data_IF_537725929133
#
_entry.id   IF_537725929133
#
_cell.length_a   1.000
_cell.length_b   1.000
_cell.length_c   1.000
_cell.angle_alpha   90.00
_cell.angle_beta   90.00
_cell.angle_gamma   90.00
#
_symmetry.space_group_name_H-M   'P 1'
#
loop_
_entity.id
_entity.type
_entity.pdbx_description
1 polymer ?
#
# COMPACT_ATOMS: atom_id res chain seq x y z
N UNK A 1 8.44 6.47 4.04
CA UNK A 1 7.71 6.85 3.39
C UNK A 1 6.50 6.36 2.67
N UNK A 2 5.44 6.83 3.31
CA UNK A 2 4.12 5.96 2.74
C UNK A 2 3.52 5.93 1.51
N UNK A 3 3.74 4.97 0.43
CA UNK A 3 3.88 4.47 -0.96
C UNK A 3 2.19 5.49 -1.44
N UNK A 4 1.20 5.95 -0.71
CA UNK A 4 0.23 6.40 -0.32
C UNK A 4 -0.26 8.10 -1.53
N UNK A 5 -0.39 8.29 -3.02
CA UNK A 5 0.40 9.01 -3.67
C UNK A 5 -1.09 10.00 -4.40
N UNK A 6 -1.74 8.94 -4.87
CA UNK A 6 -2.64 9.18 -6.20
C UNK A 6 -4.23 9.38 -5.11
N UNK A 7 -4.51 8.45 -4.91
CA UNK A 7 -6.09 8.19 -4.58
C UNK A 7 -5.89 8.96 -3.34
N UNK A 8 -5.63 8.77 -2.31
CA UNK A 8 -5.36 10.13 -1.13
C UNK A 8 -5.19 11.48 -1.18
N UNK A 9 -4.87 11.83 -2.01
CA UNK A 9 -4.94 13.76 -2.49
C UNK A 9 -6.05 13.69 -3.30
N UNK A 10 -6.34 12.75 -4.36
CA UNK A 10 -7.51 12.78 -5.85
C UNK A 10 -8.82 13.27 -4.70
N UNK A 11 -9.05 11.93 -4.01
CA UNK A 11 -10.47 11.31 -3.08
C UNK A 11 -11.26 13.16 -2.28
N UNK A 12 -10.21 13.64 -1.20
CA UNK A 12 -10.65 14.88 -0.77
C UNK A 12 -10.51 15.82 -1.26
N UNK A 13 -9.26 16.21 -2.66
CA UNK A 13 -9.42 17.07 -3.46
C UNK A 13 -10.59 17.58 -4.01
N UNK A 14 -10.85 15.94 -4.93
CA UNK A 14 -12.47 16.27 -5.62
C UNK A 14 -13.56 16.26 -4.94
N UNK A 15 -13.32 16.12 -3.68
CA UNK A 15 -14.98 16.04 -3.12
C UNK A 15 -14.96 16.98 -1.93
N UNK A 16 -13.71 17.85 -1.57
CA UNK A 16 -14.17 19.11 -1.11
C UNK A 16 -13.57 20.49 -1.62
N UNK A 17 -12.71 20.49 -2.84
CA UNK A 17 -12.74 21.29 -3.17
C UNK A 17 -13.56 21.81 -4.51
N UNK A 18 -13.45 20.67 -5.27
CA UNK A 18 -14.81 21.04 -6.45
C UNK A 18 -16.05 20.24 -6.21
N UNK A 19 -16.31 20.11 -4.98
CA UNK A 19 -17.53 20.02 -4.52
C UNK A 19 -18.33 18.37 -5.21
N UNK A 20 -17.46 17.51 -6.27
CA UNK A 20 -17.92 16.54 -7.11
C UNK A 20 -18.65 15.44 -5.82
N UNK A 21 -19.65 14.38 -6.22
CA UNK A 21 -19.96 13.95 -5.86
C UNK A 21 -18.77 12.90 -5.00
N UNK A 22 -18.81 11.88 -4.02
CA UNK A 22 -17.89 11.00 -3.51
C UNK A 22 -18.03 9.63 -4.42
N UNK A 23 -19.19 9.36 -5.42
CA UNK A 23 -18.83 8.11 -6.06
C UNK A 23 -18.60 8.22 -7.04
N UNK A 24 -17.97 9.74 -7.97
CA UNK A 24 -17.31 10.10 -8.77
C UNK A 24 -15.38 10.23 -8.23
N UNK A 25 -15.45 10.84 -7.42
CA UNK A 25 -14.29 10.86 -6.76
C UNK A 25 -13.73 9.39 -6.60
N UNK A 26 -14.16 8.49 -5.78
CA UNK A 26 -13.66 7.48 -5.55
C UNK A 26 -13.31 6.21 -7.40
N UNK A 27 -14.30 6.50 -8.33
CA UNK A 27 -14.21 6.12 -9.17
C UNK A 27 -12.73 6.22 -9.99
N UNK A 28 -12.77 7.44 -9.43
CA UNK A 28 -11.58 8.60 -10.39
C UNK A 28 -10.41 8.35 -9.21
N UNK A 29 -10.41 7.67 -8.08
CA UNK A 29 -9.63 7.32 -7.31
C UNK A 29 -8.95 6.07 -7.27
N UNK A 30 -9.52 4.91 -7.86
CA UNK A 30 -9.55 3.76 -8.21
C UNK A 30 -8.82 3.75 -9.85
N UNK A 31 -9.18 4.59 -10.45
CA UNK A 31 -8.77 4.77 -11.94
C UNK A 31 -7.49 5.12 -12.04
N UNK A 32 -7.41 6.08 -11.19
CA UNK A 32 -5.89 6.93 -10.92
C UNK A 32 -4.80 5.89 -10.72
N UNK A 33 -5.33 5.18 -9.18
CA UNK A 33 -4.53 4.12 -8.98
C UNK A 33 -4.09 3.00 -10.05
N UNK A 34 -4.82 2.18 -10.36
CA UNK A 34 -4.41 1.41 -11.26
C UNK A 34 -3.62 2.16 -12.07
N UNK A 35 -3.30 3.20 -12.95
CA UNK A 35 -2.32 3.45 -13.87
C UNK A 35 -0.71 3.88 -12.81
N UNK A 36 -1.08 4.35 -11.67
CA UNK A 36 -0.20 5.31 -10.88
C UNK A 36 0.25 3.74 -9.99
N UNK A 37 -0.39 3.43 -9.19
CA UNK A 37 0.15 2.24 -8.39
C UNK A 37 0.23 0.57 -9.49
N UNK A 38 0.21 0.60 -10.45
CA UNK A 38 0.39 -0.27 -11.40
C UNK A 38 1.81 0.17 -11.64
N UNK A 39 2.16 0.96 -12.61
CA UNK A 39 3.55 1.71 -13.00
C UNK A 39 4.37 1.27 -11.76
N UNK A 40 3.92 2.03 -10.65
CA UNK A 40 5.18 1.56 -9.64
C UNK A 40 5.24 0.46 -9.44
N UNK A 41 4.21 -0.81 -9.52
CA UNK A 41 3.95 -2.21 -9.31
C UNK A 41 5.31 -2.94 -10.19
N UNK A 42 5.15 -2.14 -11.17
CA UNK A 42 6.02 -2.49 -12.46
C UNK A 42 7.70 -2.46 -12.28
N UNK A 43 7.65 -1.03 -11.77
CA UNK A 43 9.30 -0.76 -11.22
C UNK A 43 9.64 -1.59 -10.17
N UNK A 44 9.06 -2.14 -8.97
CA UNK A 44 8.93 -2.83 -7.96
C UNK A 44 9.42 -4.16 -8.44
N UNK A 45 9.25 -4.92 -9.41
CA UNK A 45 9.15 -6.10 -9.76
C UNK A 45 10.42 -6.08 -10.86
N UNK A 46 10.48 -4.74 -11.58
CA UNK A 46 11.77 -4.73 -11.91
C UNK A 46 12.88 -4.85 -11.53
N UNK A 47 13.04 -3.96 -10.02
CA UNK A 47 13.87 -3.92 -9.37
C UNK A 47 14.16 -5.09 -8.39
N UNK A 48 13.40 -6.42 -8.67
CA UNK A 48 13.28 -7.01 -7.64
C UNK A 48 13.55 -6.28 -5.89
N UNK A 49 12.57 -5.54 -5.87
CA UNK A 49 12.42 -4.77 -4.72
C UNK A 49 11.93 -5.87 -3.14
N UNK A 50 12.41 -6.14 -2.32
CA UNK A 50 12.12 -7.04 -1.25
C UNK A 50 10.23 -7.18 -0.54
N UNK A 51 9.77 -7.86 -1.00
CA UNK A 51 8.31 -8.04 -0.82
C UNK A 51 7.93 -9.12 0.24
N UNK A 52 6.74 -9.20 0.78
CA UNK A 52 6.76 -10.27 1.46
C UNK A 52 5.56 -10.34 0.96
N UNK A 53 5.79 -11.95 0.75
CA UNK A 53 4.89 -12.44 -0.07
C UNK A 53 3.02 -12.65 0.70
N UNK A 54 3.61 -13.36 1.72
CA UNK A 54 2.63 -13.77 2.65
C UNK A 54 1.56 -13.27 2.70
N UNK A 55 2.08 -11.72 3.03
CA UNK A 55 1.24 -10.83 3.77
C UNK A 55 0.51 -10.06 2.15
N UNK A 56 1.35 -10.14 1.15
CA UNK A 56 0.78 -9.92 -0.19
C UNK A 56 -0.57 -10.93 -0.47
N UNK A 57 -0.51 -12.24 -0.31
CA UNK A 57 -0.85 -13.22 -0.58
C UNK A 57 -2.31 -13.08 0.01
N UNK A 58 -2.51 -13.01 2.02
CA UNK A 58 -3.35 -13.03 2.65
C UNK A 58 -3.94 -11.71 2.82
N UNK A 59 -3.27 -10.34 2.77
CA UNK A 59 -4.18 -9.53 2.30
C UNK A 59 -5.13 -9.17 1.40
N UNK A 60 -4.32 -9.43 -0.46
CA UNK A 60 -5.11 -9.58 -1.48
C UNK A 60 -6.41 -10.42 -1.35
N UNK A 61 -6.36 -11.77 -0.84
CA UNK A 61 -7.15 -12.83 -0.53
C UNK A 61 -8.60 -12.16 0.24
N UNK A 62 -8.01 -11.17 1.25
CA UNK A 62 -8.92 -10.61 2.60
C UNK A 62 -9.49 -9.54 1.56
N UNK A 63 -8.86 -8.63 1.02
CA UNK A 63 -9.48 -7.67 0.27
C UNK A 63 -10.66 -7.40 -1.11
N UNK A 64 -10.33 -8.27 -1.75
CA UNK A 64 -11.09 -8.85 -2.78
C UNK A 64 -12.35 -8.73 -2.74
N UNK A 65 -12.75 -9.70 -1.62
CA UNK A 65 -14.40 -10.02 -0.76
C UNK A 65 -14.86 -8.77 0.03
N UNK A 66 -13.81 -7.93 0.40
CA UNK A 66 -13.99 -6.94 1.34
C UNK A 66 -14.29 -5.90 0.51
N UNK A 67 -13.48 -5.63 -0.88
CA UNK A 67 -14.22 -5.10 -1.77
C UNK A 67 -15.42 -5.14 -1.88
N UNK A 68 -15.71 -6.57 -2.66
CA UNK A 68 -17.00 -6.93 -3.37
C UNK A 68 -17.71 -6.41 -2.38
N UNK A 69 -17.70 -6.79 -1.21
CA UNK A 69 -18.68 -6.83 -0.67
C UNK A 69 -19.09 -5.24 -0.12
N UNK A 70 -18.22 -4.90 0.15
CA UNK A 70 -17.99 -2.91 0.48
C UNK A 70 -18.98 -2.23 -0.78
N UNK A 71 -18.86 -2.93 -2.09
CA UNK A 71 -19.24 -2.59 -3.02
C UNK A 71 -20.75 -2.69 -3.05
N UNK A 72 -21.60 -3.96 -2.80
CA UNK A 72 -22.41 -4.58 -3.04
C UNK A 72 -23.91 -3.81 -1.79
N UNK A 73 -23.06 -3.43 -0.29
CA UNK A 73 -23.54 -3.54 0.85
C UNK A 73 -23.71 -2.06 1.44
N UNK A 74 -22.11 -1.52 1.18
CA UNK A 74 -21.73 -0.48 2.23
C UNK A 74 -22.08 1.14 1.29
N UNK A 75 -21.86 1.10 -0.13
CA UNK A 75 -22.24 1.73 -1.19
C UNK A 75 -23.45 2.38 -0.82
N UNK A 76 -24.39 2.18 -0.64
CA UNK A 76 -25.77 2.51 -1.07
C UNK A 76 -26.38 2.28 1.10
N UNK A 77 -25.48 2.46 1.76
CA UNK A 77 -25.59 2.58 3.63
C UNK A 77 -25.22 3.48 3.89
N UNK A 78 -24.24 4.19 3.03
CA UNK A 78 -23.23 5.58 3.65
C UNK A 78 -23.77 6.61 2.67
N UNK A 79 -24.31 8.00 3.45
CA UNK A 79 -24.50 9.48 2.80
C UNK A 79 -23.30 9.65 2.48
N UNK A 80 -23.34 10.76 1.35
CA UNK A 80 -22.20 11.59 1.10
C UNK A 80 -21.28 12.45 2.16
N UNK A 81 -21.63 12.67 3.17
CA UNK A 81 -21.25 13.76 4.36
C UNK A 81 -20.86 12.28 5.08
N UNK A 82 -21.48 11.27 6.02
CA UNK A 82 -20.58 10.56 5.82
C UNK A 82 -19.39 9.82 4.79
N UNK A 83 -19.27 9.30 3.83
CA UNK A 83 -18.11 8.92 3.04
C UNK A 83 -16.57 9.69 3.25
N UNK A 84 -17.14 10.76 2.98
CA UNK A 84 -16.37 12.10 3.60
C UNK A 84 -15.51 12.47 5.11
N UNK A 85 -16.38 12.20 6.27
CA UNK A 85 -16.11 12.01 7.57
C UNK A 85 -14.94 10.78 7.80
N UNK A 86 -15.66 9.50 7.24
CA UNK A 86 -14.88 8.08 7.36
C UNK A 86 -13.28 8.66 6.85
N UNK A 87 -13.51 9.27 5.24
CA UNK A 87 -12.05 9.26 5.05
C UNK A 87 -10.79 9.65 5.90
N UNK A 88 -11.88 11.14 6.37
CA UNK A 88 -11.09 11.79 6.60
C UNK A 88 -10.49 11.64 8.27
N UNK A 89 -11.33 10.23 9.12
CA UNK A 89 -10.96 10.38 10.25
C UNK A 89 -10.11 8.66 10.08
N UNK A 90 -9.94 8.21 9.16
CA UNK A 90 -9.07 6.97 8.78
C UNK A 90 -7.73 7.40 8.30
N UNK A 91 -7.89 9.09 7.90
CA UNK A 91 -6.78 9.19 7.08
C UNK A 91 -5.71 9.92 8.45
N UNK A 92 -6.80 10.36 9.42
CA UNK A 92 -6.20 11.09 10.84
C UNK A 92 -5.58 10.04 11.72
N UNK A 93 -6.32 8.83 11.41
CA UNK A 93 -5.55 8.09 12.38
C UNK A 93 -4.30 7.03 12.01
N UNK A 94 -4.51 6.90 10.61
CA UNK A 94 -3.11 6.80 10.06
C UNK A 94 -1.94 7.26 10.10
N UNK A 95 -2.46 8.68 10.20
CA UNK A 95 -1.63 10.16 10.18
C UNK A 95 -0.38 9.81 12.10
N UNK A 96 -1.69 9.90 12.61
CA UNK A 96 -1.12 10.02 14.01
C UNK A 96 -0.36 8.25 14.19
N UNK A 97 -0.66 7.00 14.10
CA UNK A 97 0.11 6.29 13.94
C UNK A 97 1.12 6.30 13.11
N UNK A 98 1.42 6.90 12.06
CA UNK A 98 3.10 6.56 11.77
C UNK A 98 3.74 8.02 12.31
N UNK A 99 3.29 8.78 12.78
CA UNK A 99 3.48 9.95 13.67
C UNK A 99 4.58 9.32 14.89
N UNK A 100 3.64 8.41 15.50
CA UNK A 100 3.92 7.47 17.02
C UNK A 100 4.99 6.68 16.43
N UNK A 101 4.63 5.68 15.20
CA UNK A 101 6.17 4.98 14.78
C UNK A 101 7.02 5.69 14.75
N UNK A 102 7.06 6.68 14.18
CA UNK A 102 8.42 7.32 13.53
C UNK A 102 9.39 8.15 14.91
N UNK A 103 8.09 8.71 16.56
CA UNK A 103 8.71 9.51 17.47
C UNK A 103 9.73 8.12 17.94
N UNK A 104 9.21 6.71 17.76
CA UNK A 104 9.94 5.94 18.29
C UNK A 104 11.24 5.09 17.64
N UNK A 105 12.09 6.16 17.44
CA UNK A 105 13.33 5.98 16.51
C UNK A 105 14.32 4.60 17.18
N UNK A 106 13.84 3.67 18.17
CA UNK A 106 15.03 2.75 18.71
C UNK A 106 14.55 1.20 18.72
N UNK A 107 13.49 1.00 17.53
CA UNK A 107 13.28 -0.32 17.34
C UNK A 107 14.49 -1.16 16.66
N UNK A 108 14.53 -2.31 17.33
CA UNK A 108 14.41 -3.47 16.19
C UNK A 108 13.55 -4.16 15.37
N UNK A 109 13.54 -3.59 13.87
CA UNK A 109 13.37 -3.95 13.02
C UNK A 109 13.17 -4.40 11.77
N UNK A 110 12.12 -5.97 11.90
CA UNK A 110 12.43 -7.18 11.36
C UNK A 110 12.28 -6.99 9.54
N UNK A 111 12.83 -7.84 8.89
CA UNK A 111 12.82 -7.19 6.81
C UNK A 111 12.09 -8.65 7.00
N UNK A 112 11.60 -9.60 7.66
CA UNK A 112 10.37 -10.56 7.56
C UNK A 112 9.81 -10.69 8.33
N UNK A 113 8.48 -11.04 8.40
CA UNK A 113 7.37 -11.55 10.06
C UNK A 113 8.35 -12.89 10.47
N UNK A 114 8.64 -12.92 11.50
CA UNK A 114 9.13 -14.28 12.19
C UNK A 114 8.11 -14.70 13.37
N UNK A 115 8.91 -16.04 12.79
CA UNK A 115 7.86 -16.74 13.50
C UNK A 115 5.78 -16.78 12.52
N UNK A 116 6.15 -17.12 11.47
CA UNK A 116 4.48 -17.33 10.38
C UNK A 116 3.19 -18.13 11.64
N UNK A 117 2.52 -17.64 12.42
CA UNK A 117 1.69 -18.80 12.70
C UNK A 117 0.12 -18.41 12.48
N UNK A 118 -0.41 -19.22 12.21
CA UNK A 118 -1.92 -19.22 11.80
C UNK A 118 -2.78 -17.94 12.35
N UNK A 119 -2.71 -17.66 13.47
CA UNK A 119 -2.95 -16.70 14.07
C UNK A 119 -2.76 -15.31 13.30
N UNK A 120 -1.59 -14.88 12.85
CA UNK A 120 -0.88 -14.22 12.03
C UNK A 120 -1.56 -13.81 10.62
N UNK A 121 -1.99 -14.92 9.99
CA UNK A 121 -2.80 -15.00 8.50
C UNK A 121 -4.10 -14.30 8.90
N UNK A 122 -4.79 -14.55 9.86
CA UNK A 122 -5.85 -14.44 10.46
C UNK A 122 -6.20 -12.94 10.45
N UNK A 123 -5.58 -12.38 11.35
CA UNK A 123 -5.22 -11.28 11.07
C UNK A 123 -5.26 -9.96 10.05
N UNK A 124 -4.17 -10.89 9.16
CA UNK A 124 -4.21 -10.09 8.15
C UNK A 124 -5.05 -9.92 6.92
N UNK A 125 -5.78 -11.46 7.03
CA UNK A 125 -6.87 -11.32 6.24
C UNK A 125 -7.89 -10.90 6.35
N UNK A 126 -8.01 -10.59 7.86
CA UNK A 126 -9.20 -9.59 8.49
C UNK A 126 -9.30 -8.03 8.20
N UNK A 127 -7.73 -7.76 8.29
CA UNK A 127 -7.50 -6.51 7.71
C UNK A 127 -7.70 -6.23 6.56
N UNK A 128 -6.85 -7.25 5.38
CA UNK A 128 -7.22 -7.03 4.05
C UNK A 128 -9.03 -6.88 3.97
N UNK A 129 -9.84 -7.53 4.21
CA UNK A 129 -11.20 -7.49 4.39
C UNK A 129 -11.89 -5.97 4.67
N UNK A 130 -11.21 -5.55 5.80
CA UNK A 130 -11.88 -4.35 6.33
C UNK A 130 -10.95 -3.16 5.30
N UNK A 131 -10.04 -3.37 5.12
CA UNK A 131 -9.58 -2.51 3.92
C UNK A 131 -10.00 -2.39 2.91
N UNK A 132 -10.31 -3.49 2.27
CA UNK A 132 -10.84 -3.90 1.36
C UNK A 132 -12.65 -2.95 1.00
N UNK A 133 -13.23 -3.20 2.47
CA UNK A 133 -14.14 -1.94 2.81
C UNK A 133 -14.17 -0.84 2.34
N UNK A 134 -12.92 -0.22 2.95
CA UNK A 134 -12.36 0.96 2.63
C UNK A 134 -11.68 1.34 1.54
N UNK A 135 -11.74 0.81 1.15
CA UNK A 135 -11.26 0.90 -0.71
C UNK A 135 -12.56 1.03 -1.49
N UNK A 136 -13.99 0.15 -1.19
CA UNK A 136 -15.07 0.31 -1.93
C UNK A 136 -15.79 1.49 -1.84
N UNK A 137 -15.69 2.53 -0.93
CA UNK A 137 -15.80 4.07 -1.14
C UNK A 137 -14.79 4.83 -0.72
N UNK A 138 -13.80 4.99 -0.20
CA UNK A 138 -12.78 5.85 -0.71
C UNK A 138 -11.84 5.76 -1.82
N UNK A 139 -12.09 4.71 -2.13
CA UNK A 139 -11.09 4.72 -3.55
C UNK A 139 -9.91 4.37 -3.09
N UNK A 140 -8.84 3.85 -1.94
CA UNK A 140 -7.99 3.48 -1.36
C UNK A 140 -8.31 3.54 0.36
N UNK A 141 -7.27 2.51 0.64
CA UNK A 141 -7.22 2.31 2.24
C UNK A 141 -7.17 0.90 2.37
N UNK A 142 -6.86 0.04 2.24
CA UNK A 142 -6.08 -1.27 1.86
C UNK A 142 -4.64 -1.23 2.09
N UNK A 143 -4.05 -0.90 1.45
CA UNK A 143 -2.77 -0.43 1.66
C UNK A 143 -2.35 0.24 3.15
N UNK A 144 -3.26 1.06 3.43
CA UNK A 144 -3.17 2.23 4.53
C UNK A 144 -3.15 0.91 5.55
N UNK A 145 -4.50 -0.13 5.94
CA UNK A 145 -4.41 -0.91 6.83
C UNK A 145 -3.72 -1.96 6.48
N UNK A 146 -3.01 -2.81 5.79
CA UNK A 146 -2.41 -3.59 5.84
C UNK A 146 -0.83 -2.70 5.71
N UNK A 147 -0.21 -2.08 5.52
CA UNK A 147 0.46 -0.91 5.96
C UNK A 147 0.73 -0.76 7.59
N UNK A 148 -0.53 -0.38 8.04
CA UNK A 148 -0.52 -0.54 9.57
C UNK A 148 0.01 -1.52 10.35
N UNK A 149 -0.87 -2.66 10.48
CA UNK A 149 -0.58 -3.81 10.56
C UNK A 149 1.04 -4.53 10.39
N UNK A 150 1.20 -4.18 9.05
CA UNK A 150 2.76 -5.01 9.25
C UNK A 150 3.66 -4.13 10.15
N UNK A 151 3.15 -3.16 10.04
CA UNK A 151 4.31 -2.28 10.66
C UNK A 151 4.13 -2.01 12.42
N UNK A 152 3.04 -2.01 12.65
CA UNK A 152 2.81 -1.50 13.90
C UNK A 152 2.77 -3.50 14.81
N UNK A 153 1.84 -3.81 14.22
CA UNK A 153 1.85 -5.58 14.80
C UNK A 153 3.19 -5.79 14.67
N UNK A 154 3.52 -6.03 13.14
CA UNK A 154 4.46 -7.42 12.94
C UNK A 154 5.78 -6.69 13.03
N UNK A 155 6.11 -5.44 13.53
CA UNK A 155 6.85 -4.63 13.31
C UNK A 155 8.20 -4.91 12.14
N UNK A 156 7.63 -5.27 10.94
CA UNK A 156 8.09 -4.97 9.67
C UNK A 156 8.91 -3.76 9.48
N UNK A 157 9.91 -3.85 8.72
CA UNK A 157 10.20 -2.30 8.37
C UNK A 157 9.64 -1.84 6.93
N UNK A 158 9.61 -0.36 7.39
CA UNK A 158 8.61 0.35 6.08
C UNK A 158 9.32 0.37 5.13
N UNK A 159 10.35 -0.15 4.99
CA UNK A 159 11.19 -0.70 3.88
C UNK A 159 10.45 -2.01 3.22
N UNK A 160 10.38 -3.16 3.81
CA UNK A 160 9.45 -3.84 2.80
C UNK A 160 8.17 -3.84 3.02
N UNK A 161 7.83 -3.08 3.92
CA UNK A 161 6.00 -3.10 3.96
C UNK A 161 5.94 -1.76 2.89
N UNK A 162 6.59 -0.72 2.69
CA UNK A 162 5.99 -0.09 1.41
C UNK A 162 5.55 -0.32 0.07
N UNK A 163 6.56 -0.92 -0.15
CA UNK A 163 6.56 -1.68 -1.59
C UNK A 163 5.62 -3.03 -1.62
N UNK A 164 5.50 -3.53 -0.37
CA UNK A 164 4.50 -4.82 -0.45
C UNK A 164 2.66 -4.42 -0.48
N UNK A 165 2.89 -2.75 0.01
CA UNK A 165 1.84 -2.37 0.07
C UNK A 165 1.40 -1.55 -1.23
N UNK A 166 2.16 -1.17 -1.74
CA UNK A 166 1.92 -0.60 -2.96
C UNK A 166 1.50 -1.89 -4.44
N UNK A 167 1.92 -3.15 -4.11
CA UNK A 167 1.54 -4.36 -4.89
C UNK A 167 0.17 -4.61 -4.78
N UNK A 168 0.01 -5.07 -3.41
CA UNK A 168 -1.69 -4.83 -3.19
C UNK A 168 -2.69 -3.94 -3.46
N UNK A 169 -2.37 -2.32 -3.34
CA UNK A 169 -3.40 -1.82 -4.11
C UNK A 169 -3.46 -1.53 -5.57
N UNK A 170 -1.56 -2.09 -6.22
CA UNK A 170 -2.12 -2.21 -7.59
C UNK A 170 -2.93 -3.16 -8.10
N UNK A 171 -2.84 -4.19 -7.91
CA UNK A 171 -3.95 -5.16 -7.46
C UNK A 171 -5.18 -4.92 -7.16
N UNK A 172 -5.49 -4.81 -5.89
CA UNK A 172 -6.64 -4.45 -5.86
C UNK A 172 -7.18 -3.58 -6.74
N UNK A 173 -6.56 -2.36 -6.89
CA UNK A 173 -7.29 -1.47 -7.72
C UNK A 173 -7.53 -1.71 -9.03
N UNK A 174 -6.56 -2.95 -9.86
CA UNK A 174 -6.96 -3.26 -11.08
C UNK A 174 -8.46 -3.91 -10.57
N UNK A 175 -8.54 -5.05 -10.08
CA UNK A 175 -9.65 -5.28 -9.64
C UNK A 175 -10.97 -4.97 -9.51
N UNK A 176 -10.99 -3.60 -8.63
CA UNK A 176 -11.71 -2.75 -8.23
C UNK A 176 -12.66 -2.12 -9.69
N UNK A 177 -11.57 -1.85 -10.60
CA UNK A 177 -11.78 -0.90 -11.62
C UNK A 177 -12.57 -2.08 -12.42
N UNK A 178 -11.84 -2.98 -12.66
CA UNK A 178 -12.69 -3.97 -13.02
C UNK A 178 -14.06 -4.37 -13.04
N UNK A 179 -14.36 -4.41 -11.72
CA UNK A 179 -15.22 -4.70 -11.16
C UNK A 179 -16.57 -3.68 -11.59
N UNK A 180 -16.13 -2.57 -11.22
CA UNK A 180 -16.94 -1.17 -11.92
C UNK A 180 -17.29 -1.10 -13.14
N UNK A 181 -16.38 -1.41 -13.80
CA UNK A 181 -16.48 -1.10 -15.41
C UNK A 181 -16.85 -2.39 -16.21
N UNK A 182 -17.22 -3.61 -15.57
CA UNK A 182 -17.83 -4.52 -16.34
C UNK A 182 -19.08 -4.73 -15.63
N UNK A 183 -19.39 -4.99 -14.19
CA UNK A 183 -20.49 -5.23 -13.30
C UNK A 183 -21.31 -4.28 -13.32
N UNK A 184 -21.01 -2.93 -12.83
CA UNK A 184 -22.08 -2.00 -12.74
C UNK A 184 -22.15 -0.87 -14.10
N UNK A 185 -21.33 -1.30 -15.17
CA UNK A 185 -21.11 0.13 -15.91
C UNK A 185 -21.41 0.95 -16.63
N UNK A 186 -20.83 1.91 -14.74
CA UNK A 186 -21.37 3.06 -15.05
C UNK A 186 -20.23 4.03 -14.34
N UNK A 187 -19.15 4.13 -15.31
CA UNK A 187 -17.57 5.13 -14.58
C UNK A 187 -18.58 6.25 -15.35
N UNK A 188 -18.70 7.50 -14.12
CA UNK A 188 -19.10 8.77 -14.66
C UNK A 188 -18.11 9.64 -15.85
N UNK A 189 -18.50 9.83 -16.96
CA UNK A 189 -17.98 10.47 -18.18
C UNK A 189 -16.64 11.58 -17.36
N UNK A 190 -17.25 12.79 -16.22
CA UNK A 190 -16.36 13.30 -15.88
C UNK A 190 -15.50 12.52 -15.29
N UNK A 191 -15.09 11.22 -14.30
CA UNK A 191 -14.50 10.78 -14.09
C UNK A 191 -13.15 10.37 -15.09
N UNK A 192 -13.53 9.95 -16.26
CA UNK A 192 -12.89 9.74 -17.22
C UNK A 192 -12.31 11.14 -18.23
N UNK A 193 -12.65 11.82 -18.18
CA UNK A 193 -11.97 13.33 -18.44
C UNK A 193 -11.06 13.63 -17.68
N UNK A 194 -11.65 13.71 -16.34
CA UNK A 194 -10.30 14.02 -15.60
C UNK A 194 -8.81 13.00 -15.60
N UNK A 195 -9.40 11.77 -15.25
CA UNK A 195 -8.42 10.43 -16.11
C UNK A 195 -7.44 10.73 -16.78
N UNK A 196 -8.23 11.10 -18.51
CA UNK A 196 -7.24 11.39 -19.91
C UNK A 196 -6.29 12.36 -19.10
N UNK A 197 -6.57 13.32 -18.61
CA UNK A 197 -5.49 14.33 -18.26
C UNK A 197 -4.48 14.02 -17.13
N UNK A 198 -4.78 13.12 -16.20
CA UNK A 198 -4.16 12.91 -15.16
C UNK A 198 -3.09 11.82 -15.25
N UNK A 199 -3.56 10.53 -16.70
CA UNK A 199 -2.99 9.59 -16.60
C UNK A 199 -1.23 9.72 -16.95
N UNK A 200 -0.61 11.24 -17.96
CA UNK A 200 0.30 10.94 -17.86
C UNK A 200 1.07 11.66 -16.84
N UNK A 201 0.87 12.31 -15.93
CA UNK A 201 1.35 12.53 -14.51
C UNK A 201 1.43 11.86 -13.89
N UNK A 202 0.40 10.78 -13.36
CA UNK A 202 0.50 9.51 -12.68
C UNK A 202 0.90 8.56 -13.23
N UNK A 203 0.89 8.16 -14.22
CA UNK A 203 2.15 7.12 -15.19
C UNK A 203 3.46 7.42 -14.86
N UNK A 204 4.11 8.62 -15.14
CA UNK A 204 5.27 9.03 -14.80
C UNK A 204 5.88 9.36 -13.28
N UNK A 205 5.13 9.94 -12.13
CA UNK A 205 5.29 10.35 -11.76
C UNK A 205 5.19 8.85 -10.51
N UNK A 206 4.41 8.23 -10.66
CA UNK A 206 4.69 7.16 -9.68
C UNK A 206 5.57 6.05 -9.77
N UNK A 207 5.98 5.68 -11.47
CA UNK A 207 7.10 4.57 -11.31
C UNK A 207 8.56 5.51 -10.78
N UNK A 208 8.86 7.03 -11.26
CA UNK A 208 9.87 8.20 -10.58
C UNK A 208 9.68 8.03 -9.13
N UNK A 209 8.77 8.04 -8.30
CA UNK A 209 8.69 7.94 -7.02
C UNK A 209 9.48 6.63 -6.53
N UNK A 210 8.69 5.61 -7.03
CA UNK A 210 8.93 4.26 -7.22
C UNK A 210 10.73 3.84 -7.08
N UNK A 211 11.51 4.15 -8.13
CA UNK A 211 12.68 4.32 -8.44
C UNK A 211 13.13 4.87 -7.55
N UNK A 212 13.32 5.98 -7.13
CA UNK A 212 13.80 6.81 -6.17
C UNK A 212 14.11 6.39 -5.31
N UNK A 213 12.67 5.92 -4.30
CA UNK A 213 12.79 5.15 -3.38
C UNK A 213 13.18 4.03 -3.35
N UNK A 214 13.42 3.32 -4.24
CA UNK A 214 14.46 1.83 -4.63
C UNK A 214 15.65 2.18 -4.77
N UNK A 215 16.19 3.41 -4.88
CA UNK A 215 17.66 3.57 -5.10
C UNK A 215 18.28 4.74 -3.68
N UNK A 216 17.63 5.14 -3.02
CA UNK A 216 17.95 5.51 -1.62
C UNK A 216 17.51 4.02 -0.78
N UNK A 217 17.23 3.25 -1.14
CA UNK A 217 16.83 2.14 -0.41
C UNK A 217 18.37 0.72 -0.90
N UNK A 218 18.90 0.72 -1.52
CA UNK A 218 19.70 0.49 -1.82
C UNK A 218 21.16 0.82 -0.96
N UNK A 219 21.45 2.49 -1.20
CA UNK A 219 22.52 2.83 -0.09
C UNK A 219 22.28 2.12 1.17
N UNK A 220 20.91 2.12 1.89
CA UNK A 220 20.80 2.59 3.20
C UNK A 220 20.64 0.79 3.30
N UNK A 221 20.67 -0.13 2.34
CA UNK A 221 21.34 -1.45 2.57
C UNK A 221 22.82 -2.07 2.20
N UNK A 222 23.59 -1.27 1.98
CA UNK A 222 24.94 -1.02 1.72
C UNK A 222 25.86 -0.86 3.71
N UNK A 223 25.21 0.08 3.81
CA UNK A 223 25.12 0.28 5.78
C UNK A 223 25.18 -0.85 6.26
N UNK A 224 23.62 -1.60 6.28
CA UNK A 224 23.63 -2.87 6.93
C UNK A 224 24.00 -4.06 6.98
N UNK A 225 24.27 -4.21 5.74
CA UNK A 225 25.81 -5.20 5.35
C UNK A 225 27.20 -4.98 5.85
N UNK A 226 27.13 -3.79 6.04
CA UNK A 226 28.88 -3.31 6.61
C UNK A 226 28.90 -3.53 8.55
N UNK A 227 27.48 -3.71 8.83
CA UNK A 227 27.13 -3.70 10.62
C UNK A 227 26.75 -4.95 11.09
N UNK A 228 26.77 -5.84 10.29
CA UNK A 228 26.26 -7.33 10.22
C UNK A 228 27.76 -8.12 11.44
N UNK A 229 27.71 -8.72 12.60
CA UNK A 229 28.60 -9.18 12.95
C UNK A 229 28.80 -10.40 12.74
N UNK A 230 28.64 -11.00 11.52
CA UNK A 230 28.85 -12.48 10.53
C UNK A 230 30.42 -12.60 10.48
N UNK A 231 30.24 -11.45 9.50
CA UNK A 231 31.30 -11.87 8.99
C UNK A 231 32.69 -11.68 9.45
N UNK A 232 32.98 -11.32 10.48
CA UNK A 232 34.14 -11.35 11.54
C UNK A 232 34.49 -13.39 12.25
N UNK A 233 33.89 -14.34 11.98
CA UNK A 233 33.58 -15.27 12.44
C UNK A 233 34.58 -16.00 11.52
N UNK A 234 33.79 -16.04 10.10
CA UNK A 234 34.38 -16.51 9.02
C UNK A 234 35.83 -16.43 8.90
N UNK A 235 36.74 -15.07 8.89
CA UNK A 235 37.89 -14.57 8.97
C UNK A 235 39.05 -15.46 10.18
N UNK A 236 38.36 -15.69 11.30
CA UNK A 236 39.28 -16.69 12.24
C UNK A 236 39.65 -17.50 12.30
N UNK A 237 38.93 -18.63 11.40
CA UNK A 237 38.65 -19.89 11.49
C UNK A 237 39.61 -20.50 9.99
N UNK A 238 39.98 -19.52 8.92
CA UNK A 238 40.56 -19.51 7.86
C UNK A 238 42.26 -19.20 8.26
N UNK A 239 42.40 -18.25 9.31
CA UNK A 239 43.95 -18.44 9.66
C UNK A 239 44.84 -19.34 10.31
N UNK A 240 43.84 -20.10 11.18
CA UNK A 240 44.15 -21.39 11.98
C UNK A 240 44.41 -22.59 11.13
N UNK A 241 44.51 -22.88 9.81
CA UNK A 241 44.67 -23.54 8.96
C UNK A 241 45.96 -23.42 7.67
N UNK A 242 46.34 -22.51 8.08
CA UNK A 242 47.62 -22.42 7.34
C UNK A 242 49.17 -22.11 8.36
N UNK A 243 49.47 -23.02 9.02
CA UNK A 243 51.29 -22.94 9.60
C UNK A 243 51.24 -24.73 9.72
N UNK A 244 52.55 -24.63 8.28
CA UNK A 244 53.22 -25.32 7.74
C UNK A 244 54.28 -25.06 9.03
#
# INVERSE_FOLDING_TARGET
MTSEGGGAVAFPFMTLCLHIDPISARDFSLMIQTFGMGGALFVVLFMKVQIEERSLLFGCLGSIPGMCLGFAYVDELLDAAQKKMLFVSIWSSFAIALFLLNSQKKRLTYSTIPDFKPWKAVVLTLTGFVGGVFTSFAGSGVDICIFSINTLLFRVSEKTATPTTVVIMGLNSMIGFYCRAIWYGNVPDLAVEYLKVSIPVATTMAPMGSFIGSHFHRQSRKDLTQTSPQDTQRKSSSQMCKLP
#
